data_IF_238992334869
#
_entry.id   IF_238992334869
#
_cell.length_a   1.000
_cell.length_b   1.000
_cell.length_c   1.000
_cell.angle_alpha   90.00
_cell.angle_beta   90.00
_cell.angle_gamma   90.00
#
_symmetry.space_group_name_H-M   'P 1'
#
loop_
_entity.id
_entity.type
_entity.pdbx_description
1 polymer ?
#
# COMPACT_ATOMS: atom_id res chain seq x y z
N UNK A 1 0.57 29.16 105.60
CA UNK A 1 0.44 30.64 105.57
C UNK A 1 0.05 30.99 103.59
N UNK A 2 -0.67 30.35 103.27
CA UNK A 2 -0.70 30.63 101.99
C UNK A 2 -0.88 32.18 101.27
N UNK A 3 -0.39 32.71 100.60
CA UNK A 3 -0.43 33.72 100.17
C UNK A 3 -1.60 33.61 99.21
N UNK A 4 -2.68 34.16 99.32
CA UNK A 4 -3.81 34.40 98.76
C UNK A 4 -3.13 35.04 97.53
N UNK A 5 -3.24 34.16 96.25
CA UNK A 5 -3.22 34.79 94.84
C UNK A 5 -4.30 35.82 94.72
N UNK A 6 -4.41 37.09 94.65
CA UNK A 6 -5.11 37.96 94.63
C UNK A 6 -6.04 37.79 93.03
N UNK A 7 -7.48 37.43 93.43
CA UNK A 7 -8.21 36.80 92.58
C UNK A 7 -7.95 37.64 91.33
N UNK A 8 -7.66 38.96 91.06
CA UNK A 8 -7.62 39.40 89.67
C UNK A 8 -6.25 39.15 89.25
N UNK A 9 -5.09 38.60 89.94
CA UNK A 9 -3.87 37.95 89.22
C UNK A 9 -4.62 36.55 88.73
N UNK A 10 -4.89 35.47 89.57
CA UNK A 10 -5.60 34.35 88.85
C UNK A 10 -6.66 34.43 87.27
N UNK A 11 -7.76 35.28 87.78
CA UNK A 11 -8.45 35.53 86.60
C UNK A 11 -7.49 36.11 85.54
N UNK A 12 -6.08 36.78 85.61
CA UNK A 12 -5.51 37.46 84.68
C UNK A 12 -4.97 36.32 83.88
N UNK A 13 -4.04 35.61 84.45
CA UNK A 13 -3.69 34.06 83.99
C UNK A 13 -3.83 33.17 83.17
N UNK A 14 -5.82 33.34 83.77
CA UNK A 14 -6.77 32.52 83.22
C UNK A 14 -6.97 33.07 81.69
N UNK A 15 -7.24 34.18 81.53
CA UNK A 15 -6.87 34.90 80.49
C UNK A 15 -6.15 34.57 79.43
N UNK A 16 -5.08 35.16 79.77
CA UNK A 16 -3.79 35.09 78.88
C UNK A 16 -3.29 33.49 78.25
N UNK A 17 -4.20 32.46 79.22
CA UNK A 17 -3.38 31.26 79.09
C UNK A 17 -4.69 30.96 77.45
N UNK A 18 -6.25 30.95 77.99
CA UNK A 18 -7.12 30.86 76.72
C UNK A 18 -6.94 31.74 75.58
N UNK A 19 -6.38 32.95 75.93
CA UNK A 19 -5.98 34.04 74.38
C UNK A 19 -4.82 33.30 73.57
N UNK A 20 -3.42 32.61 74.87
CA UNK A 20 -2.42 31.49 74.41
C UNK A 20 -3.01 30.74 73.28
N UNK A 21 -3.84 29.62 73.96
CA UNK A 21 -4.61 28.55 73.38
C UNK A 21 -4.97 28.70 72.42
N UNK A 22 -5.85 29.78 71.92
CA UNK A 22 -6.76 30.29 70.94
C UNK A 22 -6.07 30.37 69.26
N UNK A 23 -4.53 31.16 69.94
CA UNK A 23 -3.85 31.93 69.36
C UNK A 23 -3.02 30.43 68.82
N UNK A 24 -2.61 29.60 69.92
CA UNK A 24 -1.77 28.02 68.67
C UNK A 24 -2.66 27.47 68.09
N UNK A 25 -4.00 27.14 68.61
CA UNK A 25 -5.12 26.41 67.93
C UNK A 25 -5.56 27.52 66.19
N UNK A 26 -5.67 28.57 66.33
CA UNK A 26 -5.38 28.98 64.80
C UNK A 26 -4.34 29.42 64.18
N UNK A 27 -3.51 29.14 64.72
CA UNK A 27 -2.17 28.96 64.24
C UNK A 27 -2.03 27.61 63.14
N UNK A 28 -2.10 26.57 64.51
CA UNK A 28 -2.61 25.07 64.06
C UNK A 28 -3.49 24.62 63.19
N UNK A 29 -4.42 25.61 62.75
CA UNK A 29 -5.75 25.18 61.68
C UNK A 29 -5.17 26.15 60.51
N UNK A 30 -4.52 27.22 60.71
CA UNK A 30 -3.70 27.75 59.27
C UNK A 30 -2.74 26.61 59.05
N UNK A 31 -1.66 26.46 59.74
CA UNK A 31 -0.34 25.52 59.29
C UNK A 31 -1.58 23.98 58.50
N UNK A 32 -2.07 23.49 59.17
CA UNK A 32 -3.20 22.09 58.87
C UNK A 32 -3.66 22.53 57.45
N UNK A 33 -4.91 24.00 57.13
CA UNK A 33 -5.03 24.05 56.06
C UNK A 33 -4.34 24.11 54.38
N UNK A 34 -2.83 24.51 55.23
CA UNK A 34 -1.96 24.54 53.94
C UNK A 34 -1.77 22.93 52.88
N UNK A 35 -1.90 22.38 54.77
CA UNK A 35 -1.41 20.75 54.16
C UNK A 35 -2.49 20.27 53.77
N UNK A 36 -4.00 20.58 54.17
CA UNK A 36 -4.99 19.87 53.51
C UNK A 36 -5.17 20.28 51.87
N UNK A 37 -4.73 21.67 51.42
CA UNK A 37 -4.26 22.13 50.00
C UNK A 37 -3.62 21.24 49.50
N UNK A 38 -2.82 20.99 49.62
CA UNK A 38 -1.43 20.25 49.40
C UNK A 38 -1.82 19.01 48.62
N UNK A 39 -2.53 18.43 50.01
CA UNK A 39 -2.94 17.20 49.74
C UNK A 39 -4.44 16.97 48.67
N UNK A 40 -4.71 17.97 48.37
CA UNK A 40 -5.47 18.08 47.42
C UNK A 40 -5.09 18.48 45.71
N UNK A 41 -4.52 19.32 45.86
CA UNK A 41 -3.49 19.43 44.62
C UNK A 41 -2.67 18.53 44.67
N UNK A 42 -2.59 17.42 45.27
CA UNK A 42 -1.51 16.24 44.74
C UNK A 42 -2.60 15.12 44.45
N UNK A 43 -3.58 15.38 45.11
CA UNK A 43 -4.82 13.74 44.58
C UNK A 43 -5.34 14.38 43.46
N UNK A 44 -5.60 15.84 43.27
CA UNK A 44 -5.97 16.18 41.64
C UNK A 44 -5.21 15.67 40.69
N UNK A 45 -3.51 15.97 40.65
CA UNK A 45 -2.49 15.69 40.02
C UNK A 45 -2.34 14.12 39.99
N UNK A 46 -2.98 13.36 40.64
CA UNK A 46 -2.52 12.15 40.19
C UNK A 46 -3.96 11.62 39.29
N UNK A 47 -5.12 12.06 39.83
CA UNK A 47 -6.23 11.94 38.41
C UNK A 47 -5.92 12.20 37.39
N UNK A 48 -5.51 13.34 37.29
CA UNK A 48 -5.00 14.01 35.89
C UNK A 48 -4.07 13.05 35.50
N UNK A 49 -3.00 12.56 35.87
CA UNK A 49 -1.82 11.53 35.55
C UNK A 49 -2.89 10.53 35.00
N UNK A 50 -3.61 9.44 35.74
CA UNK A 50 -4.43 8.78 35.37
C UNK A 50 -5.25 8.61 34.17
N UNK A 51 -6.16 9.46 34.18
CA UNK A 51 -6.60 9.77 33.08
C UNK A 51 -5.52 10.17 31.43
N UNK A 52 -4.65 10.93 31.71
CA UNK A 52 -3.59 11.09 30.54
C UNK A 52 -2.77 9.65 30.54
N UNK A 53 -2.76 8.39 31.01
CA UNK A 53 -2.09 7.44 31.21
C UNK A 53 -3.31 6.39 30.43
N UNK A 54 -4.48 6.72 30.60
CA UNK A 54 -5.58 5.95 30.43
C UNK A 54 -5.82 5.75 28.67
N UNK A 55 -5.97 7.39 28.25
CA UNK A 55 -6.08 8.32 27.07
C UNK A 55 -4.81 7.53 26.84
N UNK A 56 -3.71 7.72 26.95
CA UNK A 56 -2.83 7.04 25.68
C UNK A 56 -2.59 5.46 25.19
N UNK A 57 -3.00 4.52 26.60
CA UNK A 57 -3.04 3.18 26.27
C UNK A 57 -4.56 3.15 25.35
N UNK A 58 -5.55 3.47 25.47
CA UNK A 58 -6.79 3.37 24.05
C UNK A 58 -5.81 4.25 23.06
N UNK A 59 -5.60 5.24 23.12
CA UNK A 59 -4.65 5.63 21.68
C UNK A 59 -3.61 4.44 21.11
N UNK A 60 -2.83 4.11 21.89
CA UNK A 60 -1.97 2.92 21.45
C UNK A 60 -2.50 1.69 21.16
N UNK A 61 -3.45 0.99 22.09
CA UNK A 61 -4.60 0.03 21.38
C UNK A 61 -4.73 0.15 20.11
N UNK A 62 -5.79 1.92 19.84
CA UNK A 62 -6.42 2.00 18.22
C UNK A 62 -5.17 2.00 17.22
N UNK A 63 -4.35 2.78 17.96
CA UNK A 63 -3.24 2.98 16.94
C UNK A 63 -2.68 1.22 16.25
N UNK A 64 -2.37 0.54 17.20
CA UNK A 64 -1.93 -0.83 17.02
C UNK A 64 -3.13 -1.56 16.10
N UNK A 65 -4.49 -1.77 16.53
CA UNK A 65 -5.03 -2.37 15.74
C UNK A 65 -5.52 -1.86 14.48
N UNK A 66 -5.25 -0.28 13.89
CA UNK A 66 -5.27 0.68 12.89
C UNK A 66 -3.97 0.08 12.00
N UNK A 67 -2.69 -0.20 12.75
CA UNK A 67 -1.64 -0.72 11.71
C UNK A 67 -2.40 -1.98 11.72
N UNK A 68 -2.77 -3.11 11.99
CA UNK A 68 -2.42 -4.21 11.83
C UNK A 68 -3.61 -4.31 10.99
N UNK A 69 -4.92 -3.83 10.81
CA UNK A 69 -5.68 -3.58 9.57
C UNK A 69 -5.22 -3.36 7.86
N UNK A 70 -4.16 -2.59 8.51
CA UNK A 70 -3.32 -1.57 7.12
C UNK A 70 -2.28 -2.73 6.82
N UNK A 71 -1.63 -3.44 7.97
CA UNK A 71 -0.84 -4.57 7.48
C UNK A 71 -1.05 -5.74 6.38
N UNK A 72 -2.80 -6.25 7.03
CA UNK A 72 -2.97 -7.34 6.40
C UNK A 72 -3.89 -6.83 5.18
N UNK A 73 -4.20 -5.53 5.11
CA UNK A 73 -4.94 -5.10 3.42
C UNK A 73 -3.31 -4.96 2.64
N UNK A 74 -2.44 -4.09 3.14
CA UNK A 74 -0.80 -3.96 2.13
C UNK A 74 -0.87 -5.56 1.57
N UNK A 75 -0.49 -6.82 3.08
CA UNK A 75 -0.23 -8.00 2.32
C UNK A 75 -1.00 -8.24 1.37
N UNK A 76 -2.54 -8.32 1.44
CA UNK A 76 -3.56 -8.85 0.58
C UNK A 76 -2.80 -8.02 -0.79
N UNK A 77 -2.81 -7.20 -0.70
CA UNK A 77 -2.46 -5.92 -2.11
C UNK A 77 -1.03 -6.23 -2.79
N UNK A 78 -0.42 -7.29 -2.19
CA UNK A 78 1.46 -7.76 -2.38
C UNK A 78 0.66 -9.11 -2.53
N UNK A 79 0.12 -9.61 -2.40
CA UNK A 79 -0.51 -10.85 -3.12
C UNK A 79 -0.81 -10.95 -4.58
N UNK A 80 -2.05 -10.29 -4.23
CA UNK A 80 -2.89 -9.69 -5.50
C UNK A 80 -1.81 -9.23 -6.63
N UNK A 81 -1.33 -8.08 -6.53
CA UNK A 81 0.15 -7.50 -7.39
C UNK A 81 0.99 -8.76 -7.88
N UNK A 82 1.61 -9.55 -6.92
CA UNK A 82 2.56 -10.86 -7.38
C UNK A 82 1.53 -12.18 -8.22
N UNK A 83 0.31 -12.14 -8.39
CA UNK A 83 -0.97 -12.70 -8.85
C UNK A 83 -0.63 -12.43 -10.39
N UNK A 84 -0.96 -10.63 -10.55
CA UNK A 84 -1.23 -9.88 -11.83
C UNK A 84 0.08 -9.98 -12.50
N UNK A 85 1.43 -9.94 -11.86
CA UNK A 85 3.00 -9.86 -12.27
C UNK A 85 3.12 -11.20 -13.41
N UNK A 86 2.82 -12.58 -12.60
CA UNK A 86 2.64 -13.70 -13.50
C UNK A 86 1.80 -13.91 -14.31
N UNK A 87 0.61 -13.24 -14.32
CA UNK A 87 -0.47 -13.31 -15.15
C UNK A 87 0.39 -13.07 -16.70
N UNK A 88 0.49 -11.15 -16.26
CA UNK A 88 1.02 -10.62 -17.11
C UNK A 88 2.48 -11.22 -17.90
N UNK A 89 3.48 -11.81 -16.94
CA UNK A 89 4.41 -12.40 -17.94
C UNK A 89 4.13 -13.78 -18.50
N UNK A 90 3.33 -14.26 -18.37
CA UNK A 90 2.49 -15.41 -19.29
C UNK A 90 1.77 -14.95 -20.74
N UNK A 91 1.00 -13.58 -20.42
CA UNK A 91 0.24 -13.01 -21.30
C UNK A 91 1.67 -12.51 -22.58
N UNK A 92 2.49 -11.70 -21.69
CA UNK A 92 3.71 -11.51 -22.45
C UNK A 92 4.65 -12.60 -23.28
N UNK A 93 4.82 -13.49 -22.78
CA UNK A 93 5.46 -14.66 -23.10
C UNK A 93 4.22 -14.87 -24.54
N UNK A 94 3.24 -15.08 -24.01
CA UNK A 94 2.24 -15.71 -25.26
C UNK A 94 2.35 -14.62 -26.85
N UNK A 95 2.03 -13.09 -25.95
CA UNK A 95 2.11 -12.07 -27.37
C UNK A 95 3.43 -12.14 -27.82
N UNK A 96 4.88 -12.20 -27.59
CA UNK A 96 5.80 -12.52 -28.08
C UNK A 96 6.41 -13.55 -28.79
N UNK A 97 5.44 -15.33 -28.75
CA UNK A 97 5.69 -15.81 -29.40
C UNK A 97 4.54 -15.78 -30.10
N UNK A 98 3.40 -15.48 -30.14
CA UNK A 98 2.13 -15.37 -31.23
C UNK A 98 1.93 -14.36 -32.17
N UNK A 99 2.04 -13.54 -31.70
CA UNK A 99 1.52 -12.29 -32.41
C UNK A 99 3.09 -11.70 -33.23
N UNK A 100 2.94 -10.99 -34.05
CA UNK A 100 3.68 -10.34 -35.35
C UNK A 100 3.91 -8.59 -34.52
N UNK A 101 5.42 -8.31 -34.23
CA UNK A 101 5.43 -6.60 -34.16
C UNK A 101 5.09 -5.81 -35.06
N UNK A 102 4.72 -4.56 -35.00
CA UNK A 102 4.28 -3.89 -35.98
C UNK A 102 5.37 -3.62 -36.91
N UNK A 103 7.11 -3.45 -36.78
CA UNK A 103 7.93 -3.63 -38.17
C UNK A 103 8.09 -5.32 -38.69
N UNK A 104 7.52 -6.18 -38.05
CA UNK A 104 7.12 -7.28 -38.78
C UNK A 104 6.24 -7.22 -39.65
N UNK A 105 4.98 -6.29 -39.52
CA UNK A 105 3.66 -5.77 -39.94
C UNK A 105 4.12 -5.48 -41.40
N UNK A 106 4.57 -4.58 -41.04
CA UNK A 106 5.05 -3.52 -41.92
C UNK A 106 5.88 -3.87 -43.09
N UNK A 107 7.09 -5.06 -42.88
CA UNK A 107 7.46 -5.15 -43.27
C UNK A 107 6.97 -6.35 -44.43
N UNK A 108 6.00 -7.45 -44.09
CA UNK A 108 5.35 -8.18 -44.86
C UNK A 108 4.26 -7.38 -45.66
N UNK A 109 4.05 -6.18 -46.14
CA UNK A 109 3.60 -5.44 -47.26
C UNK A 109 4.43 -5.08 -47.82
N UNK A 110 5.84 -5.14 -47.69
CA UNK A 110 6.50 -4.99 -49.06
C UNK A 110 6.56 -3.22 -49.10
N UNK A 111 8.14 -2.85 -50.16
CA UNK A 111 7.88 -1.51 -50.75
C UNK A 111 6.32 -0.71 -51.47
N UNK A 112 5.98 -0.29 -50.78
CA UNK A 112 4.66 0.69 -51.48
C UNK A 112 4.97 1.21 -52.47
N UNK A 113 6.12 1.69 -52.77
CA UNK A 113 6.71 2.09 -54.18
C UNK A 113 6.80 1.10 -55.22
N UNK A 114 7.72 -0.39 -55.22
CA UNK A 114 8.14 -0.87 -56.22
C UNK A 114 7.51 -2.52 -55.85
N UNK A 115 7.17 -3.07 -54.66
CA UNK A 115 6.75 -4.32 -54.56
C UNK A 115 8.23 -4.98 -54.86
N UNK A 116 9.45 -4.16 -54.13
CA UNK A 116 10.62 -5.16 -54.11
C UNK A 116 10.38 -5.94 -52.78
N UNK A 117 10.84 -6.95 -52.86
CA UNK A 117 10.86 -7.69 -51.12
C UNK A 117 12.39 -7.47 -50.54
N UNK A 118 12.86 -7.35 -49.63
CA UNK A 118 13.89 -7.04 -49.02
C UNK A 118 14.38 -8.17 -48.19
N UNK A 119 15.37 -8.24 -47.45
CA UNK A 119 15.54 -9.17 -46.69
C UNK A 119 14.44 -9.35 -45.21
N UNK A 120 14.06 -7.88 -44.71
CA UNK A 120 12.79 -8.16 -43.74
C UNK A 120 12.13 -8.16 -44.21
N UNK A 121 11.44 -8.66 -45.01
CA UNK A 121 10.21 -9.16 -45.72
C UNK A 121 10.21 -10.56 -45.35
N UNK A 122 11.08 -11.43 -46.11
CA UNK A 122 11.49 -13.19 -45.57
C UNK A 122 11.86 -13.44 -44.33
N UNK A 123 12.34 -12.16 -43.35
CA UNK A 123 12.48 -12.96 -41.69
C UNK A 123 11.27 -12.71 -41.47
N UNK A 124 10.42 -11.55 -41.28
CA UNK A 124 8.99 -11.24 -41.51
C UNK A 124 8.07 -12.80 -41.87
N UNK A 125 8.06 -12.96 -43.21
CA UNK A 125 7.54 -14.23 -43.80
C UNK A 125 7.70 -15.70 -43.08
N UNK A 126 9.16 -15.85 -42.61
CA UNK A 126 9.70 -16.89 -41.97
C UNK A 126 8.98 -16.74 -40.87
N UNK A 127 8.97 -15.48 -39.66
CA UNK A 127 8.50 -15.73 -38.46
C UNK A 127 6.98 -15.59 -38.48
N UNK A 128 6.44 -15.54 -39.60
CA UNK A 128 4.16 -15.76 -39.92
C UNK A 128 4.53 -17.74 -39.75
N UNK A 129 5.56 -17.94 -40.55
CA UNK A 129 5.35 -19.25 -40.43
C UNK A 129 5.46 -20.21 -39.43
N UNK A 130 6.79 -19.54 -38.60
CA UNK A 130 6.58 -20.39 -37.55
C UNK A 130 5.90 -20.04 -36.58
N UNK A 131 5.31 -18.86 -36.20
CA UNK A 131 3.66 -18.99 -35.66
C UNK A 131 3.08 -19.45 -35.72
N UNK A 132 2.69 -19.61 -37.66
CA UNK A 132 1.52 -20.30 -37.67
C UNK A 132 1.58 -22.08 -37.95
N UNK A 133 3.18 -22.42 -37.29
CA UNK A 133 3.49 -24.09 -37.05
C UNK A 133 3.19 -23.49 -35.74
N UNK A 134 3.37 -23.21 -34.84
CA UNK A 134 3.33 -23.08 -33.43
C UNK A 134 2.04 -23.32 -33.14
N UNK A 135 1.29 -22.48 -33.60
CA UNK A 135 -0.14 -22.53 -32.68
C UNK A 135 -0.99 -23.73 -33.57
N UNK A 136 -0.63 -24.38 -34.63
CA UNK A 136 -0.80 -26.27 -35.09
C UNK A 136 -0.58 -26.78 -33.46
N UNK A 137 0.67 -26.59 -33.37
CA UNK A 137 1.40 -27.17 -31.92
C UNK A 137 0.85 -26.88 -30.86
N UNK A 138 -0.11 -25.59 -30.60
CA UNK A 138 -0.34 -25.17 -29.57
C UNK A 138 -2.22 -25.64 -29.64
N UNK A 139 -2.96 -25.88 -30.65
CA UNK A 139 -3.78 -26.43 -31.02
C UNK A 139 -4.05 -27.92 -30.40
N UNK A 140 -2.74 -28.78 -30.66
CA UNK A 140 -2.68 -30.41 -30.44
C UNK A 140 -2.39 -30.25 -28.60
N UNK A 141 -1.39 -29.57 -28.63
CA UNK A 141 -1.11 -29.68 -26.91
C UNK A 141 -2.11 -28.86 -25.57
N UNK A 142 -2.81 -27.92 -26.29
CA UNK A 142 -3.44 -26.93 -25.03
C UNK A 142 -4.95 -27.45 -25.48
N UNK A 143 -5.99 -27.42 -24.56
CA UNK A 143 -7.35 -27.66 -24.48
C UNK A 143 -8.04 -26.44 -25.20
N UNK A 144 -7.20 -25.07 -25.27
CA UNK A 144 -7.36 -23.97 -25.63
C UNK A 144 -7.83 -23.48 -26.99
N UNK A 145 -8.73 -24.27 -27.65
CA UNK A 145 -8.85 -24.50 -29.49
C UNK A 145 -9.17 -23.43 -29.74
N UNK A 146 -9.62 -22.38 -28.81
CA UNK A 146 -10.25 -21.10 -29.77
C UNK A 146 -9.15 -20.09 -30.05
N UNK A 147 -8.29 -19.62 -29.37
CA UNK A 147 -7.36 -18.68 -29.34
C UNK A 147 -6.18 -19.33 -30.35
N UNK A 148 -5.94 -20.20 -30.54
CA UNK A 148 -4.85 -21.31 -31.20
C UNK A 148 -5.54 -21.19 -32.72
N UNK A 149 -6.74 -21.40 -33.28
CA UNK A 149 -7.67 -21.67 -33.96
C UNK A 149 -7.45 -19.73 -35.23
N UNK A 150 -7.86 -19.34 -34.21
CA UNK A 150 -7.88 -17.80 -34.36
C UNK A 150 -6.08 -17.09 -34.78
N UNK A 151 -5.63 -17.32 -33.62
CA UNK A 151 -4.20 -16.88 -34.40
C UNK A 151 -3.60 -17.72 -35.65
N UNK A 152 -3.93 -19.42 -35.83
CA UNK A 152 -3.78 -19.85 -36.87
C UNK A 152 -4.36 -19.34 -38.33
N UNK A 153 -5.80 -19.20 -38.27
CA UNK A 153 -6.20 -18.28 -39.25
C UNK A 153 -6.08 -17.19 -39.51
N UNK A 154 -5.49 -16.00 -38.76
CA UNK A 154 -4.78 -14.99 -39.13
C UNK A 154 -4.02 -14.79 -39.03
N UNK A 155 -2.54 -15.87 -39.18
CA UNK A 155 -1.18 -16.16 -39.82
C UNK A 155 -1.49 -16.64 -41.52
N UNK A 156 -2.40 -17.57 -41.65
CA UNK A 156 -2.65 -18.14 -42.69
C UNK A 156 -3.20 -16.92 -43.80
N UNK A 157 -3.97 -16.05 -43.41
CA UNK A 157 -4.24 -14.53 -43.76
C UNK A 157 -3.41 -14.16 -44.39
N UNK A 158 -2.26 -13.95 -43.26
CA UNK A 158 -1.07 -12.79 -43.36
C UNK A 158 0.28 -13.90 -44.80
N UNK A 159 0.20 -15.00 -44.75
CA UNK A 159 0.67 -15.88 -45.74
C UNK A 159 0.56 -15.89 -47.08
N UNK A 160 -1.01 -15.75 -47.18
CA UNK A 160 -1.93 -15.55 -48.47
C UNK A 160 -1.70 -14.15 -49.06
N UNK A 161 -1.63 -12.90 -48.12
CA UNK A 161 -0.75 -11.63 -48.18
C UNK A 161 0.23 -11.50 -49.26
N UNK A 162 1.16 -11.77 -48.09
CA UNK A 162 2.36 -12.10 -48.40
C UNK A 162 3.11 -12.76 -49.44
N UNK A 163 2.39 -13.94 -49.87
CA UNK A 163 2.18 -14.85 -51.24
C UNK A 163 2.15 -13.74 -52.43
N UNK A 164 0.82 -13.07 -52.54
CA UNK A 164 0.48 -12.14 -53.61
C UNK A 164 1.22 -10.89 -53.68
N UNK A 165 2.49 -10.32 -52.50
CA UNK A 165 3.03 -9.54 -52.96
C UNK A 165 4.49 -10.09 -53.49
N UNK A 166 4.98 -11.35 -53.25
CA UNK A 166 5.93 -12.06 -53.65
C UNK A 166 5.71 -12.00 -55.33
N UNK A 167 4.62 -12.92 -55.78
CA UNK A 167 4.01 -13.11 -57.08
C UNK A 167 4.01 -12.07 -57.66
N UNK A 168 3.82 -10.41 -57.41
CA UNK A 168 3.77 -9.11 -57.94
C UNK A 168 5.12 -8.88 -58.11
N UNK A 169 6.08 -8.66 -57.17
CA UNK A 169 7.36 -8.53 -57.05
C UNK A 169 8.23 -9.37 -58.19
N UNK A 170 8.41 -10.39 -58.03
CA UNK A 170 8.46 -11.54 -59.32
C UNK A 170 8.26 -11.08 -60.89
N UNK A 171 6.50 -10.72 -61.06
CA UNK A 171 6.48 -10.71 -62.17
C UNK A 171 6.87 -9.06 -62.99
N UNK A 172 6.82 -8.14 -61.63
CA UNK A 172 7.58 -6.71 -61.89
C UNK A 172 9.13 -6.94 -62.45
N UNK A 173 9.63 -7.95 -62.14
CA UNK A 173 11.29 -8.40 -62.40
C UNK A 173 11.59 -8.66 -63.55
N UNK A 174 10.56 -9.99 -63.73
CA UNK A 174 10.31 -10.33 -65.65
C UNK A 174 9.83 -9.79 -66.55
N UNK A 175 8.94 -8.37 -66.32
CA UNK A 175 8.66 -7.40 -67.00
C UNK A 175 9.66 -6.54 -67.14
N UNK A 176 10.55 -6.03 -66.46
CA UNK A 176 12.03 -5.62 -66.74
C UNK A 176 12.58 -6.13 -67.35
N UNK A 177 12.63 -7.54 -67.54
CA UNK A 177 13.52 -8.25 -68.54
C UNK A 177 13.24 -8.52 -70.10
#
# INVERSE_FOLDING_TARGET
>A
MVNEIDIHVERRLKYELEERKIKANRDYMKAFGLINDRVHDFADKVRQLNNICEDMANKIQSNKTKTQDLLARTAALQNEKKTLEKKQVAIDDFLSRYSLSLEEEAALKGSETDGIVDANFFTALQRVKQIHADSKQLLRSSGEHLAALEIMEEMANKLEEAYEVLYRSIQHIVKIY
#
